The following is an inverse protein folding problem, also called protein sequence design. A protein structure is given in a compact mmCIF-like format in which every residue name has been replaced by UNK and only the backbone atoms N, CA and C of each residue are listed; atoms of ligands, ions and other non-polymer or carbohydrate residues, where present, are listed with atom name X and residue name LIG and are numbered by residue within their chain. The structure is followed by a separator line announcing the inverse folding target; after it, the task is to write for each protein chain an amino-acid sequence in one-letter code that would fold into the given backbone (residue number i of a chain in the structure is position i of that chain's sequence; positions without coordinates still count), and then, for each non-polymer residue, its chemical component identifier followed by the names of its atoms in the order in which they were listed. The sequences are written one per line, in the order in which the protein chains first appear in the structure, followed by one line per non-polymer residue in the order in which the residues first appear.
data_IF_222539435986
#
_entry.id   IF_222539435986
#
_cell.length_a   1.000
_cell.length_b   1.000
_cell.length_c   1.000
_cell.angle_alpha   90.00
_cell.angle_beta   90.00
_cell.angle_gamma   90.00
#
_symmetry.space_group_name_H-M   'P 1'
#
loop_
_entity.id
_entity.type
_entity.pdbx_description
1 polymer ?
#
# COMPACT_ATOMS: atom_id res chain seq x y z
N UNK A 1 -10.21 -18.33 -3.26
CA UNK A 1 -12.06 -18.35 -3.72
C UNK A 1 -12.21 -16.72 -4.07
N UNK A 2 -13.02 -16.76 -5.29
CA UNK A 2 -13.38 -15.98 -5.81
C UNK A 2 -14.70 -15.52 -5.09
N UNK A 3 -15.32 -14.27 -4.71
CA UNK A 3 -16.02 -14.10 -3.82
C UNK A 3 -17.58 -15.14 -4.25
N UNK A 4 -18.35 -15.51 -3.50
CA UNK A 4 -19.72 -16.42 -3.94
C UNK A 4 -20.80 -15.62 -4.64
N UNK A 5 -20.88 -14.11 -4.55
CA UNK A 5 -21.75 -14.08 -4.96
C UNK A 5 -22.19 -12.21 -4.92
N UNK A 6 -23.12 -11.60 -5.74
CA UNK A 6 -22.65 -10.08 -5.84
C UNK A 6 -23.77 -9.77 -4.77
N UNK A 7 -24.59 -10.62 -4.05
CA UNK A 7 -25.26 -10.19 -2.65
C UNK A 7 -24.19 -10.11 -1.49
N UNK A 8 -22.93 -11.04 -2.04
CA UNK A 8 -21.93 -11.22 -0.50
C UNK A 8 -21.02 -9.62 -0.80
N UNK A 9 -20.85 -9.15 -1.92
CA UNK A 9 -20.36 -8.07 -2.15
C UNK A 9 -21.34 -6.98 -1.95
N UNK A 10 -22.31 -7.09 -2.02
CA UNK A 10 -23.24 -6.03 -1.79
C UNK A 10 -23.24 -6.02 -0.02
N UNK A 11 -23.33 -6.74 0.43
CA UNK A 11 -23.34 -7.19 2.04
C UNK A 11 -22.27 -6.61 2.71
N UNK A 12 -20.72 -6.49 2.42
CA UNK A 12 -19.86 -6.71 2.50
C UNK A 12 -19.55 -4.90 2.48
N UNK A 13 -20.09 -4.59 0.93
CA UNK A 13 -20.07 -3.07 1.26
C UNK A 13 -20.78 -2.40 2.22
N UNK A 14 -21.50 -2.83 2.55
CA UNK A 14 -21.93 -2.03 3.74
C UNK A 14 -22.05 -1.85 5.19
N UNK A 15 -21.26 -3.07 5.14
CA UNK A 15 -20.14 -3.33 6.31
C UNK A 15 -18.77 -2.75 6.29
N UNK A 16 -18.47 -2.24 5.36
CA UNK A 16 -17.29 -1.13 5.03
C UNK A 16 -16.45 -1.46 4.71
N UNK A 17 -16.50 -2.85 3.59
CA UNK A 17 -14.94 -3.12 3.07
C UNK A 17 -15.13 -2.23 1.71
N UNK A 18 -14.17 -1.80 1.29
CA UNK A 18 -13.48 -1.19 0.32
C UNK A 18 -12.37 -1.66 -0.19
N UNK A 19 -11.88 -2.91 -0.18
CA UNK A 19 -10.76 -3.92 -1.01
C UNK A 19 -10.54 -5.09 -0.95
N UNK A 20 -10.06 -5.19 -1.79
CA UNK A 20 -9.50 -6.66 -1.66
C UNK A 20 -7.88 -6.97 -1.87
N UNK A 21 -7.37 -7.74 -0.80
CA UNK A 21 -5.90 -8.02 -1.08
C UNK A 21 -5.24 -9.14 -2.18
N UNK A 22 -4.45 -9.05 -2.58
CA UNK A 22 -3.84 -10.04 -3.25
C UNK A 22 -2.47 -10.20 -2.55
N UNK A 23 -1.48 -11.31 -2.63
CA UNK A 23 -0.35 -11.59 -1.88
C UNK A 23 0.35 -12.40 -2.88
N UNK A 24 0.94 -11.23 -3.92
CA UNK A 24 1.80 -11.64 -5.28
C UNK A 24 3.30 -12.04 -5.02
N UNK A 25 3.79 -11.60 -3.64
CA UNK A 25 5.34 -11.99 -2.87
C UNK A 25 5.85 -13.46 -2.97
N UNK A 26 4.43 -14.33 -2.50
CA UNK A 26 4.73 -15.62 -2.57
C UNK A 26 5.06 -16.29 -4.14
N UNK A 27 6.01 -17.09 -4.58
CA UNK A 27 5.49 -18.49 -5.32
C UNK A 27 4.14 -19.44 -5.11
N UNK A 28 3.55 -19.06 -6.07
CA UNK A 28 2.11 -19.67 -6.62
C UNK A 28 0.53 -18.62 -6.07
N UNK A 29 1.72 -17.26 -6.15
CA UNK A 29 0.63 -16.79 -5.74
C UNK A 29 -0.23 -15.95 -6.75
N UNK A 30 -1.84 -15.45 -6.66
CA UNK A 30 -2.64 -15.50 -8.04
C UNK A 30 -1.72 -14.67 -9.30
N UNK A 31 -1.85 -15.47 -10.03
CA UNK A 31 -1.66 -14.41 -11.40
C UNK A 31 -2.60 -13.61 -11.71
N UNK A 32 -1.82 -12.77 -12.88
CA UNK A 32 -2.60 -11.76 -13.45
C UNK A 32 -3.74 -12.58 -13.69
N UNK A 33 -4.57 -13.14 -14.28
CA UNK A 33 -6.01 -13.55 -14.72
C UNK A 33 -6.86 -13.95 -13.51
N UNK A 34 -6.24 -13.91 -12.18
CA UNK A 34 -7.28 -13.78 -11.09
C UNK A 34 -7.28 -12.53 -10.59
N UNK A 35 -6.31 -11.72 -10.84
CA UNK A 35 -6.34 -10.51 -10.79
C UNK A 35 -7.60 -9.56 -11.71
N UNK A 36 -7.58 -9.95 -12.67
CA UNK A 36 -8.30 -9.20 -13.93
C UNK A 36 -10.20 -9.80 -13.49
N UNK A 37 -10.10 -10.76 -12.95
CA UNK A 37 -11.89 -11.59 -12.38
C UNK A 37 -11.82 -10.82 -11.48
N UNK A 38 -11.22 -10.52 -10.39
CA UNK A 38 -11.00 -9.88 -9.19
C UNK A 38 -11.63 -8.54 -9.86
N UNK A 39 -10.87 -7.77 -10.29
CA UNK A 39 -11.16 -6.50 -10.56
C UNK A 39 -12.29 -6.30 -11.16
N UNK A 40 -12.64 -7.00 -12.19
CA UNK A 40 -14.10 -6.83 -12.49
C UNK A 40 -15.22 -7.32 -11.70
N UNK A 41 -14.88 -7.79 -10.82
CA UNK A 41 -16.00 -7.97 -9.70
C UNK A 41 -16.21 -6.92 -8.76
N UNK A 42 -15.12 -6.17 -8.05
CA UNK A 42 -14.93 -5.08 -7.41
C UNK A 42 -14.87 -3.85 -7.83
N UNK A 43 -14.81 -3.96 -9.25
CA UNK A 43 -14.96 -2.29 -9.57
C UNK A 43 -16.32 -1.32 -9.27
N UNK A 44 -17.49 -2.47 -10.08
CA UNK A 44 -18.80 -1.88 -9.78
C UNK A 44 -18.92 -1.36 -8.24
N UNK A 45 -18.24 -1.51 -6.98
CA UNK A 45 -18.36 -0.95 -5.73
C UNK A 45 -16.83 0.22 -5.54
N UNK A 46 -16.66 0.31 -6.18
CA UNK A 46 -15.33 1.23 -6.25
C UNK A 46 -14.48 0.87 -5.47
N UNK A 47 -14.35 -0.54 -5.05
CA UNK A 47 -12.94 -1.01 -4.17
C UNK A 47 -11.60 -1.15 -5.04
N UNK A 48 -10.96 -0.96 -3.93
CA UNK A 48 -9.40 -1.25 -4.58
C UNK A 48 -8.84 -2.50 -4.30
N UNK A 49 -7.75 -2.67 -5.15
CA UNK A 49 -6.95 -3.79 -5.35
C UNK A 49 -5.85 -3.44 -4.36
N UNK A 50 -5.26 -4.43 -3.59
CA UNK A 50 -4.13 -4.14 -2.16
C UNK A 50 -3.24 -5.30 -2.30
N UNK A 51 -2.22 -4.62 -2.54
CA UNK A 51 -0.96 -5.48 -3.35
C UNK A 51 0.21 -5.58 -2.17
N UNK A 52 0.47 -6.99 -1.80
CA UNK A 52 1.96 -7.64 -1.29
C UNK A 52 2.45 -7.99 -2.22
N UNK A 53 3.41 -7.34 -2.29
CA UNK A 53 4.25 -7.00 -3.86
C UNK A 53 5.50 -6.79 -3.29
N UNK A 54 7.08 -7.50 -4.07
CA UNK A 54 8.12 -6.98 -4.21
C UNK A 54 8.19 -5.91 -5.76
N UNK A 55 8.56 -4.97 -5.51
CA UNK A 55 8.43 -4.34 -6.37
C UNK A 55 9.55 -3.92 -7.37
N UNK A 56 10.77 -4.34 -6.23
CA UNK A 56 11.84 -4.68 -7.70
C UNK A 56 12.00 -6.13 -8.05
N UNK A 57 11.24 -7.05 -7.82
CA UNK A 57 11.69 -8.12 -8.93
C UNK A 57 10.10 -8.32 -9.32
N UNK A 58 9.05 -7.42 -8.92
CA UNK A 58 8.02 -7.03 -10.26
C UNK A 58 7.38 -5.74 -10.49
N UNK A 59 8.65 -5.10 -11.01
CA UNK A 59 8.11 -3.73 -11.32
C UNK A 59 7.04 -3.19 -12.05
N UNK A 60 6.47 -3.75 -13.21
CA UNK A 60 5.49 -3.77 -13.45
C UNK A 60 3.86 -3.98 -13.39
N UNK A 61 3.94 -5.03 -12.52
CA UNK A 61 2.42 -5.56 -11.66
C UNK A 61 1.53 -4.42 -11.56
N UNK A 62 2.13 -3.36 -10.25
CA UNK A 62 1.06 -2.43 -10.31
C UNK A 62 0.58 -1.48 -11.38
N UNK A 63 1.11 -1.65 -12.26
CA UNK A 63 0.79 -0.97 -13.70
C UNK A 63 -0.64 -1.63 -14.32
N UNK A 64 0.12 -3.41 -14.17
CA UNK A 64 -1.14 -4.35 -15.11
C UNK A 64 -2.59 -4.26 -14.12
N UNK A 65 -2.42 -3.74 -12.93
CA UNK A 65 -3.09 -4.00 -11.82
C UNK A 65 -3.97 -2.44 -12.37
N UNK A 66 -3.46 -1.61 -12.61
CA UNK A 66 -4.18 -0.02 -12.37
C UNK A 66 -4.65 -0.01 -14.08
N UNK A 67 -4.09 -0.95 -15.25
CA UNK A 67 -4.66 -0.64 -16.53
C UNK A 67 -6.41 -1.45 -16.34
N UNK A 68 -6.85 -2.48 -15.40
CA UNK A 68 -8.30 -2.67 -15.22
C UNK A 68 -9.03 -2.08 -14.50
N UNK A 69 -8.48 -0.71 -14.36
CA UNK A 69 -9.16 0.54 -14.28
C UNK A 69 -9.91 0.70 -12.65
N UNK A 70 -9.04 0.15 -11.96
CA UNK A 70 -9.42 -0.28 -10.30
C UNK A 70 -8.31 0.47 -9.07
N UNK A 71 -8.38 1.40 -8.16
CA UNK A 71 -7.32 2.00 -7.52
C UNK A 71 -6.57 0.46 -7.18
N UNK A 72 -5.15 1.42 -7.07
CA UNK A 72 -4.36 0.41 -6.66
C UNK A 72 -3.44 0.45 -5.17
N UNK A 73 -3.29 -0.26 -4.13
CA UNK A 73 -2.89 -0.08 -2.54
C UNK A 73 -1.69 -0.86 -2.80
N UNK A 74 -0.51 -0.21 -2.00
CA UNK A 74 0.68 -0.88 -2.46
C UNK A 74 0.91 -0.93 -0.72
N UNK A 75 0.98 -2.76 -0.73
CA UNK A 75 1.51 -2.73 1.11
C UNK A 75 3.10 -2.57 1.27
N UNK A 76 3.96 -1.89 2.20
CA UNK A 76 4.52 -1.50 2.86
C UNK A 76 5.64 -1.19 2.11
N UNK A 77 5.39 0.06 1.30
CA UNK A 77 6.08 0.58 0.69
C UNK A 77 6.92 -0.46 -0.23
N UNK A 78 6.42 -1.13 -0.95
CA UNK A 78 6.50 -1.98 -2.37
C UNK A 78 7.35 -3.20 -2.04
N UNK A 79 7.67 -3.49 -0.52
CA UNK A 79 8.02 -4.79 0.35
C UNK A 79 10.08 -5.18 -0.45
N UNK A 80 10.43 -4.35 -0.49
CA UNK A 80 11.81 -4.31 -0.91
C UNK A 80 12.97 -3.34 -0.25
N UNK A 81 14.14 -4.14 -0.24
CA UNK A 81 15.23 -3.30 0.40
C UNK A 81 15.31 -1.63 0.09
N UNK A 82 15.05 -0.46 1.20
CA UNK A 82 14.84 0.83 0.68
C UNK A 82 16.16 1.05 -0.62
N UNK A 83 17.16 0.83 -0.22
CA UNK A 83 18.25 1.01 -1.37
C UNK A 83 18.17 0.47 -2.45
N UNK A 84 17.74 -0.65 -2.39
CA UNK A 84 17.17 -1.55 -3.85
C UNK A 84 16.36 -0.77 -4.46
N UNK A 85 15.46 -0.39 -4.00
CA UNK A 85 13.54 -0.02 -4.23
C UNK A 85 13.74 1.41 -4.84
N UNK A 86 15.08 2.34 -4.51
CA UNK A 86 15.74 3.87 -4.71
C UNK A 86 16.40 3.91 -6.32
N UNK A 87 16.56 2.33 -6.30
CA UNK A 87 17.31 2.95 -7.89
C UNK A 87 16.43 1.99 -8.86
N UNK A 88 15.28 1.07 -8.53
CA UNK A 88 14.35 0.31 -9.09
C UNK A 88 13.42 1.14 -10.11
N UNK A 89 13.43 0.46 -11.87
CA UNK A 89 12.51 1.12 -12.42
C UNK A 89 10.58 0.48 -11.83
N UNK A 90 10.37 0.06 -10.43
CA UNK A 90 9.43 -0.47 -9.77
C UNK A 90 8.88 1.06 -9.21
N UNK A 91 9.80 1.84 -8.30
CA UNK A 91 9.58 2.75 -7.83
C UNK A 91 8.92 4.02 -8.58
N UNK A 92 9.83 3.75 -9.88
CA UNK A 92 9.41 4.98 -10.94
C UNK A 92 8.57 4.93 -11.19
N UNK A 93 7.50 3.75 -11.60
CA UNK A 93 6.52 3.27 -12.23
C UNK A 93 5.17 3.43 -11.36
N UNK A 94 5.59 3.16 -9.80
CA UNK A 94 4.48 3.19 -8.63
C UNK A 94 4.62 4.73 -8.47
N UNK A 95 5.80 5.71 -8.58
CA UNK A 95 5.57 6.96 -8.33
C UNK A 95 4.78 7.58 -9.75
N UNK A 96 4.96 7.60 -10.72
CA UNK A 96 4.14 7.64 -11.93
C UNK A 96 2.34 7.37 -11.40
N UNK A 97 1.92 6.13 -11.49
CA UNK A 97 0.42 5.38 -11.00
C UNK A 97 0.29 6.55 -9.78
N UNK A 98 0.88 7.22 -8.64
CA UNK A 98 0.54 8.20 -7.41
C UNK A 98 0.08 9.48 -8.07
N UNK A 99 0.98 9.87 -9.23
CA UNK A 99 0.97 11.24 -9.25
C UNK A 99 -0.15 11.30 -10.56
N UNK A 100 -0.79 10.27 -10.73
CA UNK A 100 -2.20 9.95 -11.92
C UNK A 100 -3.15 9.81 -11.03
N UNK A 101 -2.90 9.53 -9.65
CA UNK A 101 -4.06 9.39 -8.52
C UNK A 101 -4.52 7.85 -8.69
N UNK A 102 -4.01 7.20 -9.47
CA UNK A 102 -4.34 5.14 -9.29
C UNK A 102 -3.90 5.03 -8.51
N UNK A 103 -2.53 4.95 -8.04
CA UNK A 103 -2.10 4.24 -7.17
C UNK A 103 -2.03 5.11 -5.36
N UNK A 104 -1.81 3.81 -4.70
CA UNK A 104 -1.40 4.49 -3.30
C UNK A 104 -0.21 3.95 -2.49
N UNK A 105 0.41 4.42 -1.52
CA UNK A 105 1.26 3.43 -0.87
C UNK A 105 0.85 3.49 0.66
N UNK A 106 1.19 2.61 1.14
CA UNK A 106 1.43 2.48 2.52
C UNK A 106 2.51 2.27 3.13
N UNK A 107 2.63 3.34 3.92
CA UNK A 107 3.34 3.35 4.72
C UNK A 107 3.78 2.74 6.25
N UNK A 108 4.28 1.46 6.14
CA UNK A 108 3.91 0.71 7.09
C UNK A 108 4.98 -0.32 6.80
N UNK A 109 5.45 -1.30 8.70
CA UNK A 109 6.03 -2.44 8.38
C UNK A 109 7.64 -2.09 7.76
N UNK A 110 8.11 -1.13 8.54
CA UNK A 110 9.56 -1.10 7.69
C UNK A 110 10.55 -1.87 7.90
N UNK A 111 10.17 -2.90 9.18
CA UNK A 111 11.29 -4.47 9.44
C UNK A 111 11.23 -5.44 8.07
N UNK A 112 10.08 -4.72 7.65
CA UNK A 112 9.68 -6.05 6.34
C UNK A 112 11.05 -5.50 4.90
N UNK A 113 11.13 -4.88 5.06
CA UNK A 113 11.95 -4.18 4.35
C UNK A 113 13.98 -3.99 4.80
N UNK A 114 14.10 -3.80 5.64
CA UNK A 114 15.26 -3.83 5.99
C UNK A 114 15.64 -4.72 7.58
N UNK A 115 16.75 -5.13 7.74
CA UNK A 115 17.16 -5.58 9.46
C UNK A 115 16.97 -4.32 10.21
N UNK A 116 17.37 -3.01 10.21
CA UNK A 116 17.29 -1.78 10.72
C UNK A 116 16.27 -1.28 10.59
N UNK A 117 14.87 -1.66 10.62
CA UNK A 117 13.62 -1.31 10.38
C UNK A 117 13.86 0.06 10.09
N UNK A 118 12.59 1.16 10.97
CA UNK A 118 12.97 2.39 11.33
C UNK A 118 14.46 3.16 10.93
N UNK A 119 14.88 2.80 11.38
CA UNK A 119 16.57 3.58 11.65
C UNK A 119 17.26 2.87 9.92
N UNK A 120 16.76 2.64 9.47
CA UNK A 120 17.58 2.40 7.87
C UNK A 120 17.54 3.92 7.25
N UNK A 121 18.46 3.81 6.92
CA UNK A 121 19.13 5.66 6.69
C UNK A 121 18.30 5.87 5.06
N UNK A 122 18.20 4.84 4.19
CA UNK A 122 17.51 5.46 3.25
C UNK A 122 16.14 5.31 2.95
N UNK A 123 15.40 4.79 4.59
CA UNK A 123 13.93 4.92 4.76
C UNK A 123 13.28 6.21 4.44
N UNK A 124 13.95 7.44 5.03
CA UNK A 124 13.08 8.59 4.95
C UNK A 124 13.60 9.04 3.18
N UNK A 125 14.83 9.37 2.69
CA UNK A 125 14.50 9.34 1.07
C UNK A 125 13.43 8.85 0.43
N UNK A 126 12.92 7.49 0.71
CA UNK A 126 12.11 6.65 -0.16
C UNK A 126 11.03 7.06 0.21
N UNK A 127 10.50 7.24 1.50
CA UNK A 127 9.34 8.31 1.85
C UNK A 127 8.98 9.51 1.34
N UNK A 128 10.11 10.42 1.75
CA UNK A 128 10.35 11.50 0.91
C UNK A 128 9.64 11.67 -0.87
N UNK A 129 10.06 10.55 -1.51
CA UNK A 129 9.58 10.58 -2.49
C UNK A 129 8.15 9.89 -2.89
N UNK A 130 7.82 9.17 -2.33
CA UNK A 130 5.92 9.32 -2.52
C UNK A 130 5.78 10.64 -1.88
N UNK A 131 5.84 11.22 -0.80
CA UNK A 131 4.91 11.84 -0.49
C UNK A 131 5.21 13.40 -1.63
N UNK A 132 6.43 13.05 -2.27
CA UNK A 132 6.50 14.22 -3.42
C UNK A 132 5.78 14.50 -4.58
N UNK A 133 5.58 12.65 -4.96
CA UNK A 133 4.82 11.98 -6.19
C UNK A 133 3.36 12.93 -5.47
N UNK A 134 3.01 12.09 -4.88
CA UNK A 134 1.46 12.57 -4.26
C UNK A 134 1.03 12.70 -2.91
N UNK A 135 0.85 13.70 -2.01
CA UNK A 135 1.14 13.63 -0.13
C UNK A 135 -0.63 13.11 -0.19
N UNK A 136 -1.34 13.09 -1.25
CA UNK A 136 -2.93 12.19 -0.97
C UNK A 136 -2.96 11.05 -1.56
N UNK A 137 -1.65 10.41 -1.41
CA UNK A 137 -2.10 9.23 -2.53
C UNK A 137 -1.10 7.95 -1.38
N UNK A 138 -0.86 8.81 -0.01
CA UNK A 138 -0.22 8.11 0.99
C UNK A 138 -1.12 7.65 1.93
N UNK A 139 -0.84 6.76 2.66
CA UNK A 139 -1.22 5.97 4.36
C UNK A 139 -0.68 5.71 5.09
N UNK A 140 -0.77 5.46 5.93
CA UNK A 140 -0.04 4.81 7.13
C UNK A 140 -0.54 3.82 8.24
N UNK A 141 -0.10 2.77 8.38
CA UNK A 141 -0.58 1.78 9.73
C UNK A 141 0.47 0.74 10.14
N UNK A 142 0.23 0.38 10.75
CA UNK A 142 1.50 -0.24 11.75
C UNK A 142 1.58 -1.30 11.43
N UNK A 143 0.99 -2.28 10.68
CA UNK A 143 0.93 -3.37 10.13
C UNK A 143 0.97 -4.67 11.55
N UNK A 144 0.39 -4.38 12.24
CA UNK A 144 -0.06 -4.93 13.52
C UNK A 144 -1.40 -6.34 12.98
N UNK A 145 -1.27 -7.91 13.63
CA UNK A 145 -0.36 -7.64 14.67
C UNK A 145 0.92 -8.77 14.08
N UNK A 146 1.93 -7.96 13.44
CA UNK A 146 3.07 -8.14 12.64
C UNK A 146 2.98 -9.49 12.27
N UNK A 147 2.19 -10.53 11.41
CA UNK A 147 2.82 -11.58 11.17
C UNK A 147 3.60 -12.04 10.28
N UNK A 148 4.58 -12.98 10.94
CA UNK A 148 5.88 -12.98 10.46
C UNK A 148 6.77 -12.46 9.92
N UNK A 149 7.39 -11.38 10.98
CA UNK A 149 8.34 -10.54 10.39
C UNK A 149 9.81 -11.54 10.00
N UNK A 150 10.26 -10.82 8.85
CA UNK A 150 11.16 -11.66 8.36
C UNK A 150 12.50 -10.92 9.35
N UNK A 151 12.55 -9.89 10.07
CA UNK A 151 13.93 -8.83 11.04
C UNK A 151 12.94 -8.52 12.07
N UNK A 152 14.21 -8.31 12.88
CA UNK A 152 13.60 -8.17 14.26
C UNK A 152 12.39 -6.67 14.47
N UNK A 153 11.79 -7.09 14.89
CA UNK A 153 10.42 -6.10 14.99
C UNK A 153 10.95 -4.84 16.14
N UNK A 154 10.74 -3.68 15.65
CA UNK A 154 10.23 -2.75 15.73
C UNK A 154 8.96 -2.21 16.76
N UNK A 155 9.13 -1.94 18.30
CA UNK A 155 7.66 -1.93 19.15
C UNK A 155 6.68 -1.00 18.35
N UNK A 156 5.35 -0.90 18.69
CA UNK A 156 4.16 -0.34 18.17
C UNK A 156 4.59 1.51 18.30
N UNK A 157 5.30 1.98 19.81
CA UNK A 157 5.23 3.39 20.15
C UNK A 157 7.03 3.39 19.21
N UNK A 158 8.03 2.88 19.09
CA UNK A 158 8.72 3.60 17.95
C UNK A 158 8.26 3.53 16.46
N UNK A 159 7.37 2.73 15.93
CA UNK A 159 6.26 2.62 14.63
C UNK A 159 5.41 4.11 14.35
N UNK A 160 4.93 4.14 15.84
CA UNK A 160 4.40 5.25 16.01
C UNK A 160 5.00 6.83 15.98
N UNK A 161 6.16 6.61 16.46
CA UNK A 161 7.30 7.57 16.75
C UNK A 161 8.18 8.35 15.62
N UNK A 162 8.38 7.20 14.32
CA UNK A 162 9.15 7.47 13.34
C UNK A 162 8.34 8.48 12.50
N UNK A 163 6.91 8.25 12.91
CA UNK A 163 6.11 8.84 11.56
C UNK A 163 6.41 10.57 11.69
N UNK A 164 6.73 11.39 13.25
CA UNK A 164 7.00 12.39 12.92
C UNK A 164 8.35 12.81 12.83
N UNK A 165 9.12 11.79 12.28
CA UNK A 165 10.85 11.87 11.77
C UNK A 165 10.48 12.09 10.07
N UNK A 166 9.48 10.93 9.78
CA UNK A 166 8.92 10.42 8.28
C UNK A 166 8.37 12.19 7.41
N UNK A 167 7.57 12.36 8.37
CA UNK A 167 6.23 13.90 7.89
C UNK A 167 6.12 14.88 8.62
N UNK A 168 7.58 15.58 9.11
CA UNK A 168 7.85 16.59 9.75
C UNK A 168 6.50 17.88 10.09
N UNK A 169 6.05 17.76 8.79
CA UNK A 169 5.21 19.11 8.43
C UNK A 169 3.41 18.41 9.12
N UNK A 170 2.69 19.56 10.03
CA UNK A 170 1.92 18.76 10.91
C UNK A 170 0.62 19.06 10.02
N UNK A 171 0.50 19.78 8.83
CA UNK A 171 -0.49 19.32 7.61
C UNK A 171 -0.72 17.85 7.03
N UNK A 172 0.80 17.83 6.73
CA UNK A 172 1.34 16.58 5.99
C UNK A 172 0.62 15.29 6.83
N UNK A 173 0.88 15.08 7.74
CA UNK A 173 0.57 14.55 8.70
C UNK A 173 -0.54 13.99 9.34
N UNK A 174 -1.67 15.15 9.18
CA UNK A 174 -3.10 15.29 9.04
C UNK A 174 -3.68 15.04 7.79
N UNK A 175 -2.56 14.81 6.63
CA UNK A 175 -3.19 14.32 5.32
C UNK A 175 -2.55 12.72 5.59
N UNK A 176 -2.13 12.34 5.73
CA UNK A 176 -1.27 11.09 6.14
C UNK A 176 -2.39 9.96 6.96
N UNK A 177 -2.58 10.53 7.79
CA UNK A 177 -3.06 10.01 9.09
C UNK A 177 -4.59 9.80 9.15
N UNK A 178 -5.06 11.11 8.68
CA UNK A 178 -6.71 11.11 8.97
C UNK A 178 -7.24 11.32 7.40
N UNK A 179 -6.93 12.25 6.62
CA UNK A 179 -8.00 12.89 5.84
C UNK A 179 -7.20 11.79 3.98
N UNK A 180 -6.47 11.09 4.28
CA UNK A 180 -6.25 10.37 3.41
C UNK A 180 -6.93 8.50 3.65
N UNK A 181 -6.80 8.32 5.10
CA UNK A 181 -8.23 7.19 5.28
C UNK A 181 -8.94 7.54 4.79
N UNK A 182 -9.53 8.41 5.60
CA UNK A 182 -10.96 8.52 5.00
C UNK A 182 -11.64 8.93 3.63
N UNK A 183 -10.49 9.54 2.65
CA UNK A 183 -10.80 9.25 1.29
C UNK A 183 -10.26 7.63 0.58
N UNK A 184 -10.00 7.03 1.09
CA UNK A 184 -9.37 5.92 0.53
C UNK A 184 -10.52 4.70 1.04
N UNK A 185 -10.97 4.62 2.44
CA UNK A 185 -11.81 3.84 3.01
C UNK A 185 -13.24 4.55 3.53
N UNK A 186 -13.71 5.31 3.10
CA UNK A 186 -15.03 6.27 3.27
C UNK A 186 -15.29 5.77 4.58
N UNK A 187 -14.38 6.71 5.56
CA UNK A 187 -14.92 7.24 6.62
C UNK A 187 -15.71 7.98 6.72
N UNK A 188 -16.56 8.56 8.02
CA UNK A 188 -17.29 9.33 8.24
C UNK A 188 -15.79 10.98 8.45
N UNK A 189 -16.22 12.00 8.11
CA UNK A 189 -15.04 13.00 8.34
C UNK A 189 -15.07 12.89 9.91
N UNK A 190 -13.90 13.51 10.41
CA UNK A 190 -13.91 13.84 11.84
C UNK A 190 -13.75 15.43 11.74
#
# INVERSE_FOLDING_TARGET
MLFRSDEDLSRWNRLGVRGSRVNALFAGGPGLAYVERLAARIKPWDWHVQLLIDLVASPRYPQQVADLGVPVVVDHMGHADPRALLKSPGLANLLSLMAEGQAWVKLSAPYRLSERGVRDPDLPRLIERFVKANPKQVVWGTDWPHPSPPFPLDDDATLIESVWHWLPDDALRQQVLVDNPVRLYGFDPV
#
